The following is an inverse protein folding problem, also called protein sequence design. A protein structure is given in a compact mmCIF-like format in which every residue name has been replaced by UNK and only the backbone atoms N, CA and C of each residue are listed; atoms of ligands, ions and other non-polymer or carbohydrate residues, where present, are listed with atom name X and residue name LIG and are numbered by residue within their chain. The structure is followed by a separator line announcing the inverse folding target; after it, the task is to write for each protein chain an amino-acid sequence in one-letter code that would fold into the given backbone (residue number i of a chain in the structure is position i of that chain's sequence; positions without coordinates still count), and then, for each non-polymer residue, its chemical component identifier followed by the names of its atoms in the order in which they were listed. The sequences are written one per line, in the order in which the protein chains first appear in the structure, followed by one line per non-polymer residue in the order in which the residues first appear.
data_IF_920960822422
#
_entry.id   IF_920960822422
#
_cell.length_a   1.000
_cell.length_b   1.000
_cell.length_c   1.000
_cell.angle_alpha   90.00
_cell.angle_beta   90.00
_cell.angle_gamma   90.00
#
_symmetry.space_group_name_H-M   'P 1'
#
loop_
_entity.id
_entity.type
_entity.pdbx_description
1 polymer ?
#
# COMPACT_ATOMS: atom_id res chain seq x y z
N UNK A 1 -0.04 -4.98 19.88
CA UNK A 1 -0.45 -6.21 20.00
C UNK A 1 0.98 -7.38 19.19
N UNK A 2 1.58 -6.75 18.12
CA UNK A 2 2.74 -7.29 17.08
C UNK A 2 3.84 -6.78 17.67
N UNK A 3 4.24 -6.02 17.84
CA UNK A 3 5.23 -5.14 18.61
C UNK A 3 5.73 -6.06 20.10
N UNK A 4 5.33 -6.39 20.52
CA UNK A 4 5.06 -7.09 21.77
C UNK A 4 5.52 -8.58 21.40
N UNK A 5 4.80 -8.89 20.32
CA UNK A 5 5.04 -10.76 20.30
C UNK A 5 6.50 -10.78 19.68
N UNK A 6 7.17 -9.37 18.75
CA UNK A 6 8.46 -9.36 18.88
C UNK A 6 9.43 -8.91 19.46
N UNK A 7 9.12 -8.27 20.44
CA UNK A 7 10.21 -8.18 21.72
C UNK A 7 10.11 -9.71 22.36
N UNK A 8 9.27 -10.31 22.92
CA UNK A 8 9.57 -12.20 23.15
C UNK A 8 10.29 -12.53 22.21
N UNK A 9 9.91 -12.62 21.14
CA UNK A 9 11.03 -13.28 20.23
C UNK A 9 12.40 -12.76 20.00
N UNK A 10 12.52 -11.60 20.29
CA UNK A 10 14.09 -11.28 20.82
C UNK A 10 14.35 -11.48 21.94
N UNK A 11 13.53 -11.74 23.08
CA UNK A 11 14.21 -11.85 24.31
C UNK A 11 14.36 -13.24 24.44
N UNK A 12 13.72 -14.51 23.62
CA UNK A 12 13.87 -16.04 23.69
C UNK A 12 14.85 -16.67 23.02
N UNK A 13 15.43 -15.81 21.51
CA UNK A 13 15.83 -16.00 20.15
C UNK A 13 17.47 -14.97 19.87
N UNK A 14 17.39 -13.76 20.79
CA UNK A 14 18.16 -12.77 20.35
C UNK A 14 17.75 -11.88 19.30
N UNK A 15 18.83 -10.92 18.49
CA UNK A 15 18.96 -10.14 17.13
C UNK A 15 17.68 -10.35 16.67
N UNK A 16 16.58 -9.67 16.10
CA UNK A 16 15.23 -10.03 15.52
C UNK A 16 15.57 -8.70 14.26
N UNK A 17 15.30 -9.31 13.07
CA UNK A 17 14.79 -8.27 12.24
C UNK A 17 13.47 -8.91 11.66
N UNK A 18 12.79 -7.95 10.98
CA UNK A 18 11.40 -7.98 10.45
C UNK A 18 11.26 -7.15 9.17
N UNK A 19 10.66 -8.12 8.29
CA UNK A 19 9.81 -7.68 6.91
C UNK A 19 8.82 -7.64 6.50
N UNK A 20 8.34 -6.46 5.69
CA UNK A 20 7.08 -6.73 4.84
C UNK A 20 7.01 -6.01 3.67
N UNK A 21 5.90 -6.17 2.81
CA UNK A 21 5.93 -5.61 1.79
C UNK A 21 4.67 -4.51 1.54
N UNK A 22 5.23 -3.48 1.18
CA UNK A 22 4.93 -2.11 1.15
C UNK A 22 3.04 -2.35 0.48
N UNK A 23 1.97 -1.59 1.24
CA UNK A 23 0.66 -2.23 0.86
C UNK A 23 0.17 -1.18 1.48
N UNK A 24 -1.46 -1.22 1.42
CA UNK A 24 -2.42 0.09 1.22
C UNK A 24 -2.51 0.32 3.02
N UNK A 25 -2.18 -0.61 3.99
CA UNK A 25 -1.87 -0.58 5.44
C UNK A 25 -1.32 0.92 5.77
N UNK A 26 -0.43 1.40 4.85
CA UNK A 26 0.58 2.45 5.41
C UNK A 26 1.90 1.72 5.85
N UNK A 27 2.48 2.83 6.66
CA UNK A 27 3.98 2.97 7.56
C UNK A 27 3.33 2.89 9.08
N UNK A 28 2.29 3.03 9.57
CA UNK A 28 2.00 2.71 10.74
C UNK A 28 3.46 1.81 11.59
N UNK A 29 2.92 0.52 11.13
CA UNK A 29 3.93 -0.78 11.80
C UNK A 29 4.91 -0.54 11.69
N UNK A 30 5.93 0.24 10.53
CA UNK A 30 7.02 0.31 10.38
C UNK A 30 7.51 1.51 11.48
N UNK A 31 6.93 2.43 11.75
CA UNK A 31 7.04 3.27 12.88
C UNK A 31 7.31 2.43 13.93
N UNK A 32 6.25 1.93 14.86
CA UNK A 32 6.16 1.28 15.81
C UNK A 32 7.08 0.32 15.98
N UNK A 33 7.46 -0.51 15.03
CA UNK A 33 8.67 -1.40 14.95
C UNK A 33 10.08 -0.50 15.12
N UNK A 34 10.46 0.10 14.31
CA UNK A 34 11.84 1.23 14.35
C UNK A 34 11.40 1.90 15.78
N UNK A 35 10.54 2.21 16.43
CA UNK A 35 10.45 2.90 17.68
C UNK A 35 10.95 1.75 18.41
N UNK A 36 10.61 0.75 18.79
CA UNK A 36 11.15 -0.50 19.69
C UNK A 36 12.52 -0.92 19.20
N UNK A 37 13.20 -0.09 18.42
CA UNK A 37 14.48 -0.34 18.23
C UNK A 37 14.76 -1.36 17.37
N UNK A 38 13.77 -1.90 16.80
CA UNK A 38 13.38 -3.39 16.18
C UNK A 38 14.06 -3.22 14.45
N UNK A 39 14.96 -3.70 13.88
CA UNK A 39 15.87 -3.69 12.84
C UNK A 39 14.16 -3.97 11.80
N UNK A 40 13.56 -2.90 10.85
CA UNK A 40 12.31 -3.43 10.14
C UNK A 40 12.61 -2.59 8.49
N UNK A 41 12.56 -3.40 7.48
CA UNK A 41 12.99 -3.11 6.54
C UNK A 41 11.49 -3.46 5.72
N UNK A 42 10.93 -2.25 4.95
CA UNK A 42 9.83 -2.10 4.01
C UNK A 42 9.88 -2.55 2.64
N UNK A 43 9.72 -3.95 1.87
CA UNK A 43 10.13 -4.08 0.83
C UNK A 43 9.32 -3.54 -0.21
N UNK A 44 10.02 -3.18 -0.86
CA UNK A 44 8.82 -2.63 -2.46
C UNK A 44 8.85 -3.61 -3.27
N UNK A 45 7.41 -4.41 -3.33
CA UNK A 45 6.68 -5.30 -3.99
C UNK A 45 7.27 -5.66 -5.78
N UNK A 46 7.43 -4.16 -6.06
CA UNK A 46 7.96 -3.95 -7.35
C UNK A 46 9.25 -4.56 -7.58
N UNK A 47 10.00 -5.07 -6.61
CA UNK A 47 11.48 -5.59 -6.90
C UNK A 47 11.48 -6.32 -5.81
N UNK A 48 11.18 -7.37 -5.35
CA UNK A 48 11.12 -8.54 -5.37
C UNK A 48 11.20 -9.20 -6.36
N UNK A 49 12.54 -10.40 -6.48
CA UNK A 49 12.20 -11.18 -7.90
C UNK A 49 12.07 -12.43 -7.61
N UNK A 50 11.02 -12.92 -8.56
CA UNK A 50 10.46 -14.26 -7.90
C UNK A 50 10.32 -14.92 -9.01
N UNK A 51 10.74 -15.72 -9.01
CA UNK A 51 11.17 -17.04 -10.25
C UNK A 51 9.90 -17.50 -11.19
N UNK A 52 10.47 -16.86 -12.93
CA UNK A 52 9.53 -17.33 -13.66
C UNK A 52 9.28 -18.67 -13.67
N UNK A 53 7.57 -18.76 -13.55
CA UNK A 53 6.81 -20.07 -13.27
C UNK A 53 6.39 -20.64 -11.62
N UNK A 54 7.09 -19.67 -10.74
CA UNK A 54 6.18 -19.79 -9.81
C UNK A 54 5.11 -18.98 -9.15
N UNK A 55 4.09 -19.63 -10.00
CA UNK A 55 2.60 -19.36 -10.39
C UNK A 55 1.46 -19.74 -8.78
N UNK A 56 2.19 -20.39 -8.12
CA UNK A 56 1.38 -20.52 -6.66
C UNK A 56 1.75 -19.56 -5.34
N UNK A 57 0.75 -18.48 -5.44
CA UNK A 57 0.95 -17.58 -4.44
C UNK A 57 0.70 -17.64 -2.84
N UNK A 58 1.34 -17.89 -1.94
CA UNK A 58 0.39 -18.39 -1.04
C UNK A 58 1.67 -17.52 0.12
N UNK A 59 0.78 -17.06 0.74
CA UNK A 59 0.96 -16.16 2.36
C UNK A 59 2.81 -16.58 3.19
N UNK A 60 2.64 -17.98 3.79
CA UNK A 60 3.76 -18.64 3.85
C UNK A 60 5.13 -18.38 2.84
N UNK A 61 4.63 -19.03 1.46
CA UNK A 61 5.69 -18.86 0.82
C UNK A 61 6.08 -17.20 0.54
N UNK A 62 5.37 -16.24 0.59
CA UNK A 62 5.72 -15.05 0.51
C UNK A 62 6.82 -14.76 1.37
N UNK A 63 6.04 -15.24 2.58
CA UNK A 63 6.84 -14.90 4.24
C UNK A 63 8.47 -15.26 4.18
N UNK A 64 8.17 -16.35 3.37
CA UNK A 64 10.17 -17.21 3.77
C UNK A 64 10.35 -16.53 2.44
N UNK A 65 9.77 -16.27 1.78
CA UNK A 65 10.81 -15.40 0.52
C UNK A 65 11.48 -14.46 1.11
N UNK A 66 10.82 -13.68 1.94
CA UNK A 66 10.89 -11.85 2.52
C UNK A 66 12.07 -12.17 3.26
N UNK A 67 12.00 -13.30 4.37
CA UNK A 67 12.95 -14.16 5.06
C UNK A 67 14.19 -14.13 4.78
N UNK A 68 14.22 -14.85 3.61
CA UNK A 68 15.21 -14.92 2.73
C UNK A 68 16.04 -14.03 2.59
N UNK A 69 15.53 -12.99 1.57
CA UNK A 69 16.06 -12.33 1.31
C UNK A 69 16.73 -11.16 2.23
N UNK A 70 15.73 -10.37 3.34
CA UNK A 70 15.91 -9.92 4.60
C UNK A 70 17.39 -10.45 5.38
N UNK A 71 17.69 -11.64 5.45
CA UNK A 71 18.62 -12.20 5.92
C UNK A 71 20.14 -11.75 4.97
N UNK A 72 19.72 -12.25 3.80
CA UNK A 72 21.09 -11.66 3.03
C UNK A 72 21.21 -10.29 2.51
N UNK A 73 19.92 -9.16 2.96
CA UNK A 73 20.23 -8.01 2.96
C UNK A 73 20.05 -7.45 1.36
N UNK A 74 19.44 -8.88 0.70
CA UNK A 74 18.92 -8.63 -0.80
C UNK A 74 17.60 -7.85 -0.84
N UNK A 75 16.93 -6.99 0.14
CA UNK A 75 15.70 -6.00 0.10
C UNK A 75 16.00 -4.70 -0.40
N UNK A 76 15.44 -4.63 -1.29
CA UNK A 76 15.40 -2.85 -1.92
C UNK A 76 14.21 -2.15 -0.76
N UNK A 77 14.65 -1.57 0.30
CA UNK A 77 14.08 -0.70 0.87
C UNK A 77 13.12 0.55 0.63
N UNK A 78 12.27 0.31 0.98
CA UNK A 78 11.21 1.85 0.52
C UNK A 78 11.58 2.79 1.98
N UNK A 79 11.45 4.20 1.61
CA UNK A 79 11.48 5.29 2.57
C UNK A 79 10.58 5.09 3.32
N UNK A 80 10.56 5.00 4.51
CA UNK A 80 9.13 4.79 5.11
C UNK A 80 8.98 6.77 5.68
N UNK A 81 7.67 7.11 5.20
CA UNK A 81 7.63 8.28 5.02
C UNK A 81 7.23 9.06 7.02
N UNK A 82 7.36 10.37 6.87
CA UNK A 82 6.82 10.92 8.16
C UNK A 82 5.52 10.44 8.47
N UNK A 83 4.75 10.90 9.65
CA UNK A 83 3.05 10.73 9.60
C UNK A 83 2.80 12.27 9.09
N UNK A 84 3.59 12.89 8.79
CA UNK A 84 2.92 14.24 8.01
C UNK A 84 3.20 14.16 7.01
N UNK A 85 4.22 13.97 6.49
CA UNK A 85 4.29 13.18 4.24
C UNK A 85 3.32 12.07 4.43
N UNK A 86 2.69 10.78 5.30
CA UNK A 86 2.15 9.93 4.60
C UNK A 86 0.54 11.25 4.23
N UNK A 87 -0.10 11.82 5.55
CA UNK A 87 -1.18 12.73 5.48
C UNK A 87 -0.88 13.16 4.66
N UNK A 88 -0.24 13.67 4.09
CA UNK A 88 -0.04 15.00 2.78
C UNK A 88 -0.46 14.26 1.57
N UNK A 89 0.40 13.17 1.38
CA UNK A 89 -0.34 11.92 0.05
C UNK A 89 -1.65 11.16 0.10
N UNK A 90 -2.03 11.03 1.33
CA UNK A 90 -3.30 10.64 1.72
C UNK A 90 -4.53 11.68 0.85
N UNK A 91 -4.34 13.40 1.78
CA UNK A 91 -5.30 13.95 0.79
C UNK A 91 -5.20 14.22 -0.53
N UNK A 92 -3.66 14.38 -1.20
CA UNK A 92 -3.68 14.53 -2.71
C UNK A 92 -4.74 12.71 -3.40
N UNK A 93 -4.54 11.50 -2.75
CA UNK A 93 -5.06 10.48 -3.06
C UNK A 93 -6.60 10.27 -3.12
N UNK A 94 -7.13 11.41 -1.70
CA UNK A 94 -8.48 11.62 -1.75
C UNK A 94 -8.86 12.33 -3.19
N UNK A 95 -8.16 13.54 -2.79
CA UNK A 95 -8.90 14.47 -3.61
C UNK A 95 -8.75 13.68 -5.42
N UNK A 96 -8.17 13.11 -5.93
CA UNK A 96 -8.10 12.41 -6.87
C UNK A 96 -8.91 11.36 -6.77
N UNK A 97 -9.53 10.58 -5.80
CA UNK A 97 -10.58 9.68 -5.86
C UNK A 97 -11.89 10.29 -5.94
N UNK A 98 -12.00 11.19 -5.52
CA UNK A 98 -13.35 12.54 -5.22
C UNK A 98 -13.28 12.73 -7.05
N UNK A 99 -12.09 13.37 -7.66
CA UNK A 99 -12.36 13.55 -9.08
C UNK A 99 -13.03 12.70 -9.82
N UNK A 100 -12.16 11.71 -9.71
CA UNK A 100 -12.61 10.17 -10.78
C UNK A 100 -14.30 9.79 -10.49
N UNK A 101 -14.33 10.03 -8.81
CA UNK A 101 -16.10 9.72 -8.54
C UNK A 101 -17.25 11.04 -9.48
N UNK A 102 -16.78 12.45 -9.21
CA UNK A 102 -17.57 13.36 -9.98
C UNK A 102 -17.31 12.71 -11.33
N UNK A 103 -16.22 12.87 -12.10
CA UNK A 103 -16.62 12.29 -12.93
C UNK A 103 -17.11 11.49 -13.69
N UNK A 104 -17.11 10.03 -12.92
CA UNK A 104 -18.49 8.63 -13.08
C UNK A 104 -19.58 9.46 -12.61
N UNK A 105 -19.82 10.13 -12.07
CA UNK A 105 -21.46 10.42 -11.26
C UNK A 105 -21.57 11.68 -12.78
N UNK A 106 -21.04 12.09 -13.14
CA UNK A 106 -21.35 13.15 -14.27
C UNK A 106 -21.75 12.20 -15.77
N UNK A 107 -20.77 11.42 -16.04
CA UNK A 107 -20.98 10.60 -16.89
C UNK A 107 -22.16 9.77 -16.97
N UNK A 108 -22.69 9.19 -15.98
CA UNK A 108 -23.87 8.24 -15.19
C UNK A 108 -25.06 9.32 -15.74
N UNK A 109 -25.31 10.53 -14.99
CA UNK A 109 -26.08 11.67 -15.28
C UNK A 109 -26.74 12.08 -16.54
N UNK A 110 -25.28 12.30 -17.41
CA UNK A 110 -25.72 12.70 -18.41
C UNK A 110 -26.43 11.98 -19.60
N UNK A 111 -25.74 10.25 -19.51
CA UNK A 111 -25.97 8.88 -19.98
C UNK A 111 -27.73 8.85 -20.07
N UNK A 112 -28.02 8.94 -18.56
CA UNK A 112 -29.39 9.02 -18.07
C UNK A 112 -30.45 9.85 -18.44
N UNK A 113 -30.51 10.98 -18.52
CA UNK A 113 -31.03 12.04 -19.10
C UNK A 113 -30.43 11.77 -21.02
N UNK A 114 -29.59 11.40 -21.59
CA UNK A 114 -30.16 11.03 -22.92
C UNK A 114 -30.69 10.19 -22.91
N UNK A 115 -30.99 8.79 -22.58
CA UNK A 115 -32.08 7.47 -22.59
C UNK A 115 -33.22 8.35 -22.55
N UNK A 116 -33.61 9.06 -21.72
CA UNK A 116 -35.13 9.60 -21.73
C UNK A 116 -35.51 11.09 -22.83
N UNK A 117 -34.54 11.05 -23.36
CA UNK A 117 -34.64 12.02 -24.52
C UNK A 117 -34.61 13.83 -24.39
N UNK A 118 -33.46 13.60 -23.27
CA UNK A 118 -33.62 15.33 -22.90
C UNK A 118 -32.24 15.49 -23.41
N UNK A 119 -32.32 16.28 -24.00
CA UNK A 119 -31.03 16.70 -24.52
C UNK A 119 -30.36 18.14 -24.77
N UNK A 120 -29.64 18.59 -23.99
CA UNK A 120 -29.13 20.13 -23.98
C UNK A 120 -29.23 21.30 -25.45
N UNK A 121 -29.70 22.43 -25.38
CA UNK A 121 -30.19 23.51 -26.05
C UNK A 121 -28.36 23.42 -27.30
N UNK A 122 -28.58 23.76 -27.85
CA UNK A 122 -27.37 24.02 -28.96
C UNK A 122 -26.88 25.35 -28.62
N UNK A 123 -25.44 25.02 -28.07
CA UNK A 123 -24.57 25.83 -27.11
C UNK A 123 -24.17 25.68 -25.65
N UNK A 124 -25.27 24.76 -25.20
CA UNK A 124 -24.77 24.12 -23.71
C UNK A 124 -24.25 22.85 -23.87
N UNK A 125 -23.82 22.91 -22.35
CA UNK A 125 -22.65 21.68 -22.10
C UNK A 125 -23.36 21.25 -20.86
N UNK A 126 -23.69 19.54 -20.58
CA UNK A 126 -23.95 19.10 -19.52
C UNK A 126 -22.90 19.39 -17.84
N UNK A 127 -22.34 20.19 -17.89
CA UNK A 127 -21.22 20.35 -17.15
C UNK A 127 -19.94 21.12 -17.27
#
# INVERSE_FOLDING_TARGET
MVVNWLLMIQQRFGTVAVAYEAGPTGFGLARAILDAQLRCVVAAPSKILRPAGDRVKTDARDALLLARLLRNDDLVAVRVPTEAEESARDLVRAFDDARIELMAARHRLSKLVLRHGHVYDPGKQAW
#
